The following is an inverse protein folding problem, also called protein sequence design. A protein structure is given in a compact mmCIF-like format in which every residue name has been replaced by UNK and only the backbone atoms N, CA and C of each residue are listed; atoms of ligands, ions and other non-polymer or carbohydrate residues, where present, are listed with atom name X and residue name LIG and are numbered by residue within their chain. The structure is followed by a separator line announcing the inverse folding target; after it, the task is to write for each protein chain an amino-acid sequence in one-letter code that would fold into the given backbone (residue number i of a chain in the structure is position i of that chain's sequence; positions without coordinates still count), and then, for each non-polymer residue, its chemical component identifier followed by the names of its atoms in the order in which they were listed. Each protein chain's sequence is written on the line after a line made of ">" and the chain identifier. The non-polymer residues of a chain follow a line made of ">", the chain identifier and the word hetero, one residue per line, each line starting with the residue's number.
data_IF_198793330458
#
_entry.id   IF_198793330458
#
_cell.length_a   1.000
_cell.length_b   1.000
_cell.length_c   1.000
_cell.angle_alpha   90.00
_cell.angle_beta   90.00
_cell.angle_gamma   90.00
#
_symmetry.space_group_name_H-M   'P 1'
#
loop_
_entity.id
_entity.type
_entity.pdbx_description
1 polymer ?
#
# COMPACT_ATOMS: atom_id res chain seq x y z
N UNK A 1 -8.12 -14.45 -6.69
CA UNK A 1 -7.55 -13.96 -7.62
C UNK A 1 -6.48 -12.97 -7.64
N UNK A 2 -4.65 -13.32 -7.85
CA UNK A 2 -4.26 -12.26 -7.88
C UNK A 2 -4.19 -11.58 -8.92
N UNK A 3 -3.66 -10.27 -9.55
CA UNK A 3 -4.16 -9.62 -10.58
C UNK A 3 -2.94 -8.41 -10.94
N UNK A 4 -2.69 -8.43 -12.04
CA UNK A 4 -1.63 -7.45 -12.73
C UNK A 4 -2.30 -5.69 -12.64
N UNK A 5 -1.10 -5.13 -12.26
CA UNK A 5 -1.81 -3.54 -12.24
C UNK A 5 -2.28 -2.87 -13.62
N UNK A 6 -1.94 -3.60 -14.82
CA UNK A 6 -2.42 -3.67 -16.51
C UNK A 6 -4.12 -3.38 -16.18
N UNK A 7 -4.93 -4.40 -15.59
CA UNK A 7 -6.05 -3.97 -15.01
C UNK A 7 -6.47 -3.27 -14.59
N UNK A 8 -6.27 -2.14 -14.51
CA UNK A 8 -5.70 -1.04 -13.37
C UNK A 8 -5.76 0.58 -14.58
N UNK A 9 -5.23 0.32 -15.53
CA UNK A 9 -4.64 1.36 -16.04
C UNK A 9 -5.17 1.58 -17.81
N UNK A 10 -5.86 0.78 -18.06
CA UNK A 10 -6.98 1.45 -19.17
C UNK A 10 -8.11 1.84 -19.03
N UNK A 11 -8.74 2.32 -20.42
CA UNK A 11 -9.40 3.58 -20.53
C UNK A 11 -11.02 3.13 -19.93
N UNK A 12 -11.33 2.05 -19.34
CA UNK A 12 -12.60 2.02 -18.57
C UNK A 12 -12.09 1.61 -17.03
N UNK A 13 -10.38 1.72 -16.43
CA UNK A 13 -10.19 1.30 -15.22
C UNK A 13 -10.95 2.63 -14.11
N UNK A 14 -10.98 2.36 -13.04
CA UNK A 14 -11.24 3.48 -11.69
C UNK A 14 -10.33 3.87 -11.45
N UNK A 15 -10.79 5.32 -11.93
CA UNK A 15 -9.60 6.49 -11.19
C UNK A 15 -9.13 6.34 -9.87
N UNK A 16 -7.62 5.91 -9.42
CA UNK A 16 -7.24 5.61 -8.39
C UNK A 16 -6.90 7.18 -7.54
N UNK A 17 -7.10 7.31 -6.42
CA UNK A 17 -7.25 8.46 -5.37
C UNK A 17 -5.55 8.12 -4.72
N UNK A 18 -5.66 7.05 -4.42
CA UNK A 18 -4.70 6.59 -3.91
C UNK A 18 -3.95 5.34 -3.94
N UNK A 19 -2.47 5.20 -4.17
CA UNK A 19 -1.75 3.76 -4.24
C UNK A 19 -0.71 3.59 -2.95
N UNK A 20 -1.12 2.61 -2.79
CA UNK A 20 0.17 2.14 -0.76
C UNK A 20 0.82 1.08 -2.04
N UNK A 21 2.49 0.71 -1.96
CA UNK A 21 2.88 0.11 -2.03
C UNK A 21 3.57 -0.44 -0.89
N UNK A 22 3.44 -2.01 -0.88
CA UNK A 22 3.84 -2.68 0.55
C UNK A 22 4.91 -3.27 0.53
N UNK A 23 5.76 -3.47 -0.52
CA UNK A 23 7.35 -3.98 -0.20
C UNK A 23 8.24 -3.26 -1.57
N UNK A 24 9.28 -3.48 -0.87
CA UNK A 24 11.00 -2.23 -1.83
C UNK A 24 10.55 -2.70 -3.42
N UNK A 25 10.38 -4.17 -3.71
CA UNK A 25 10.34 -4.36 -5.13
C UNK A 25 8.91 -3.56 -5.56
N UNK A 26 7.86 -3.57 -5.28
CA UNK A 26 7.09 -2.72 -5.64
C UNK A 26 6.96 -1.26 -5.29
N UNK A 27 7.69 -1.01 -4.80
CA UNK A 27 7.92 0.53 -4.64
C UNK A 27 9.10 1.08 -5.94
N UNK A 28 9.93 0.31 -5.98
CA UNK A 28 11.19 -0.23 -6.93
C UNK A 28 10.84 0.06 -8.44
N UNK A 29 9.60 -1.00 -8.72
CA UNK A 29 9.17 -0.77 -9.82
C UNK A 29 8.56 0.37 -10.57
N UNK A 30 8.76 0.62 -11.99
CA UNK A 30 8.28 1.27 -12.65
C UNK A 30 6.89 1.75 -12.95
N UNK A 31 6.21 2.03 -11.80
CA UNK A 31 4.58 2.14 -11.61
C UNK A 31 4.23 2.71 -12.93
N UNK A 32 2.71 2.21 -13.51
CA UNK A 32 2.49 2.59 -14.54
C UNK A 32 1.70 3.78 -14.53
N UNK A 33 1.52 4.70 -15.23
CA UNK A 33 1.06 5.97 -15.66
C UNK A 33 -0.50 5.68 -14.37
N UNK A 34 -1.21 6.46 -13.91
CA UNK A 34 -1.80 6.06 -13.25
C UNK A 34 -2.88 7.54 -13.42
N UNK A 35 -3.60 7.06 -14.43
CA UNK A 35 -5.03 8.45 -14.89
C UNK A 35 -5.62 8.87 -13.16
N UNK A 36 -5.07 10.48 -13.58
CA UNK A 36 -5.95 11.48 -12.42
C UNK A 36 -4.67 11.90 -11.28
N UNK A 37 -3.31 10.90 -11.83
CA UNK A 37 -2.58 11.30 -10.67
C UNK A 37 -2.65 10.83 -9.28
N UNK A 38 -2.77 9.63 -8.51
CA UNK A 38 -3.35 9.46 -7.50
C UNK A 38 -1.86 9.91 -6.48
N UNK A 39 -2.34 10.06 -5.19
CA UNK A 39 -0.90 9.90 -4.13
C UNK A 39 -0.63 9.00 -3.66
N UNK A 40 0.77 9.08 -4.08
CA UNK A 40 1.77 7.92 -3.88
C UNK A 40 2.41 7.38 -2.71
N UNK A 41 2.08 6.62 -1.97
CA UNK A 41 3.07 6.28 -0.41
C UNK A 41 3.11 4.88 -0.63
N UNK A 42 4.35 4.74 0.30
CA UNK A 42 4.93 3.70 0.57
C UNK A 42 5.08 3.26 1.97
N UNK A 43 4.29 1.44 2.16
CA UNK A 43 4.19 1.22 3.80
C UNK A 43 5.57 0.13 3.63
N UNK A 44 6.55 -0.05 4.03
CA UNK A 44 7.78 -0.97 3.64
C UNK A 44 7.20 -1.63 4.40
N UNK A 45 7.53 -3.25 4.18
CA UNK A 45 7.14 -4.29 4.93
C UNK A 45 8.07 -5.26 4.56
N UNK A 46 9.12 -6.25 5.20
CA UNK A 46 9.97 -7.29 4.73
C UNK A 46 9.02 -8.54 4.19
N UNK A 47 9.41 -9.30 3.37
CA UNK A 47 8.45 -10.34 2.40
C UNK A 47 8.35 -11.44 3.43
N UNK A 48 7.14 -11.89 4.59
CA UNK A 48 6.97 -12.77 5.49
C UNK A 48 7.22 -14.02 4.73
N UNK A 49 7.54 -14.30 3.44
CA UNK A 49 7.39 -15.64 2.34
C UNK A 49 9.12 -16.11 2.42
N UNK A 50 9.64 -14.86 2.60
CA UNK A 50 11.10 -15.39 2.86
C UNK A 50 11.23 -15.44 4.39
N UNK A 51 11.01 -15.55 5.07
CA UNK A 51 11.13 -15.30 6.72
C UNK A 51 12.40 -16.14 6.99
N UNK A 52 13.36 -16.45 7.74
CA UNK A 52 14.31 -17.75 8.57
C UNK A 52 12.95 -18.05 9.45
N UNK A 53 13.48 -19.22 9.99
CA UNK A 53 12.92 -20.37 10.73
C UNK A 53 12.14 -21.56 10.13
N UNK A 54 12.01 -21.77 8.42
CA UNK A 54 10.67 -22.49 8.13
C UNK A 54 9.63 -21.96 8.56
N UNK A 55 8.57 -23.02 8.27
CA UNK A 55 6.85 -22.92 8.05
C UNK A 55 6.90 -22.19 9.66
N UNK A 56 7.38 -21.75 11.00
CA UNK A 56 7.05 -21.37 12.06
C UNK A 56 7.13 -19.89 11.98
N UNK A 57 8.74 -20.07 11.54
CA UNK A 57 9.06 -18.43 11.24
C UNK A 57 8.40 -17.62 10.33
N UNK A 58 7.96 -18.48 8.99
CA UNK A 58 7.09 -17.33 7.87
C UNK A 58 5.90 -17.61 8.52
N UNK A 59 5.05 -18.35 9.21
CA UNK A 59 3.36 -17.85 9.91
C UNK A 59 3.88 -16.91 10.77
N UNK A 60 4.94 -16.99 11.59
CA UNK A 60 4.84 -15.68 12.84
C UNK A 60 5.13 -14.32 11.89
N UNK A 61 6.05 -14.37 10.60
CA UNK A 61 5.91 -13.15 9.73
C UNK A 61 4.81 -13.13 9.41
N UNK A 62 3.69 -13.83 8.51
CA UNK A 62 2.99 -13.21 8.24
C UNK A 62 1.95 -12.63 9.20
N UNK A 63 2.07 -13.59 10.09
CA UNK A 63 1.28 -12.89 10.96
C UNK A 63 0.90 -11.29 11.82
N UNK A 64 2.46 -11.03 12.30
CA UNK A 64 3.17 -9.68 12.22
C UNK A 64 2.73 -8.42 11.10
N UNK A 65 3.14 -9.08 9.98
CA UNK A 65 2.89 -8.59 8.43
C UNK A 65 1.24 -8.14 8.49
N UNK A 66 0.70 -8.91 8.96
CA UNK A 66 -0.82 -8.73 8.94
C UNK A 66 -1.37 -7.54 9.78
N UNK A 67 -0.89 -7.58 11.04
CA UNK A 67 -0.85 -7.23 12.20
C UNK A 67 -0.73 -5.69 12.09
N UNK A 68 0.58 -4.88 11.37
CA UNK A 68 1.05 -3.72 10.73
C UNK A 68 0.36 -3.20 9.56
N UNK A 69 0.04 -4.33 8.73
CA UNK A 69 -0.85 -3.69 7.66
C UNK A 69 -1.88 -3.25 8.05
N UNK A 70 -2.55 -3.90 9.42
CA UNK A 70 -4.26 -3.72 9.75
C UNK A 70 -4.07 -2.71 10.45
N UNK A 71 -2.78 -2.22 11.60
CA UNK A 71 -3.03 -0.95 12.23
C UNK A 71 -2.87 0.22 11.59
N UNK A 72 -2.27 0.17 9.78
CA UNK A 72 -1.73 1.56 9.22
C UNK A 72 -3.45 1.51 8.53
N UNK A 73 -4.07 0.45 7.92
CA UNK A 73 -5.43 0.68 7.50
C UNK A 73 -6.31 1.14 8.43
N UNK A 74 -6.41 1.28 9.61
CA UNK A 74 -7.29 1.81 10.69
C UNK A 74 -7.00 3.19 10.90
N UNK A 75 -5.99 3.69 10.79
CA UNK A 75 -5.37 4.64 11.03
C UNK A 75 -6.24 5.59 9.58
N UNK A 76 -6.00 4.60 7.96
CA UNK A 76 -6.61 5.61 6.88
C UNK A 76 -7.97 5.10 6.50
N UNK A 77 -8.23 4.44 7.48
CA UNK A 77 -10.42 4.68 7.82
C UNK A 77 -10.56 6.01 8.43
N UNK A 78 -9.86 6.21 9.51
CA UNK A 78 -10.14 6.86 10.33
C UNK A 78 -10.22 8.60 9.83
N UNK A 79 -9.50 8.52 8.45
CA UNK A 79 -9.42 9.80 7.73
C UNK A 79 -10.23 10.64 7.23
N UNK A 80 -10.59 11.86 6.90
CA UNK A 80 -11.91 12.33 6.35
C UNK A 80 -11.70 12.58 4.81
N UNK A 81 -11.61 11.55 4.10
CA UNK A 81 -10.99 11.50 2.84
C UNK A 81 -11.47 12.06 2.16
N UNK A 82 -12.59 12.34 2.01
CA UNK A 82 -13.73 12.97 1.12
C UNK A 82 -13.54 15.00 1.17
N UNK A 83 -12.60 15.11 2.31
CA UNK A 83 -12.45 16.50 2.73
C UNK A 83 -10.95 16.85 2.37
N UNK A 84 -10.39 15.86 2.18
CA UNK A 84 -8.78 16.40 1.93
C UNK A 84 -8.39 16.15 0.48
N UNK A 85 -7.32 17.49 0.12
CA UNK A 85 -7.12 17.58 -0.88
C UNK A 85 -6.05 16.87 -1.11
N UNK A 86 -5.42 16.57 -2.25
CA UNK A 86 -3.87 15.71 -2.60
C UNK A 86 -2.92 15.93 -2.04
N UNK A 87 -2.26 17.26 -1.54
CA UNK A 87 -1.23 17.49 -0.69
C UNK A 87 -1.69 17.31 1.06
N UNK A 88 -2.81 17.44 1.34
CA UNK A 88 -3.38 17.36 2.89
C UNK A 88 -3.46 15.56 2.77
N UNK A 89 -3.95 15.65 1.81
CA UNK A 89 -3.94 13.53 1.75
C UNK A 89 -2.05 12.89 1.81
N UNK A 90 -1.37 13.53 1.01
CA UNK A 90 -0.25 12.96 1.28
C UNK A 90 0.60 12.93 2.39
N UNK A 91 0.37 14.07 2.97
CA UNK A 91 0.57 14.87 4.44
C UNK A 91 0.21 13.62 5.45
N UNK A 92 -0.92 13.35 5.86
CA UNK A 92 -1.43 12.06 6.58
C UNK A 92 -1.15 10.81 5.85
N UNK A 93 -0.89 10.83 4.54
CA UNK A 93 -0.77 9.03 4.06
C UNK A 93 0.66 8.93 4.64
N UNK A 94 1.40 10.07 4.56
CA UNK A 94 3.07 9.54 5.06
C UNK A 94 3.36 9.68 6.63
N UNK A 95 2.58 10.23 7.55
CA UNK A 95 2.19 10.30 8.48
C UNK A 95 1.98 8.80 9.12
N UNK A 96 0.98 8.33 8.27
CA UNK A 96 0.80 6.76 8.45
C UNK A 96 1.67 5.80 8.68
N UNK A 97 2.68 6.18 7.37
CA UNK A 97 4.05 4.82 7.03
C UNK A 97 5.15 5.82 8.06
N UNK A 98 5.05 6.14 8.64
CA UNK A 98 6.12 6.62 9.63
C UNK A 98 6.12 5.92 10.97
N UNK A 99 4.64 5.66 11.53
CA UNK A 99 3.98 5.15 12.60
C UNK A 99 3.92 3.87 12.40
#
# INVERSE_FOLDING_TARGET
>A
RSKSWDEFVGDRAPEMRIVITVCDSAAAETCPYWPGSPVNVHWGYADPSSAPGGDDGKRLAFELTRQAIAYRMLQLLALPLERLDNAALQAALTDISRN
#
